data_IF_869908047765
#
_entry.id   IF_869908047765
#
_cell.length_a   1.000
_cell.length_b   1.000
_cell.length_c   1.000
_cell.angle_alpha   90.00
_cell.angle_beta   90.00
_cell.angle_gamma   90.00
#
_symmetry.space_group_name_H-M   'P 1'
#
loop_
_entity.id
_entity.type
_entity.pdbx_description
1 polymer ?
#
# COMPACT_ATOMS: atom_id res chain seq x y z
N UNK A 1 18.76 -2.91 -15.17
CA UNK A 1 17.67 -1.99 -14.90
C UNK A 1 16.24 -2.49 -14.80
N UNK A 2 15.23 -2.31 -14.45
CA UNK A 2 14.26 -3.33 -13.85
C UNK A 2 13.27 -2.52 -15.15
N UNK A 3 13.31 -3.09 -16.38
CA UNK A 3 12.53 -2.05 -17.02
C UNK A 3 11.42 -2.22 -17.53
N UNK A 4 10.67 -3.66 -16.75
CA UNK A 4 9.34 -4.09 -16.88
C UNK A 4 8.78 -3.57 -15.97
N UNK A 5 9.60 -2.95 -14.72
CA UNK A 5 9.05 -2.03 -12.93
C UNK A 5 8.57 -0.69 -13.84
N UNK A 6 9.39 -0.34 -14.99
CA UNK A 6 9.16 1.02 -15.94
C UNK A 6 8.26 0.95 -16.04
N UNK A 7 8.38 -0.03 -17.41
CA UNK A 7 7.21 -0.12 -18.12
C UNK A 7 5.46 0.04 -18.00
N UNK A 8 5.29 -1.55 -16.75
CA UNK A 8 4.39 -0.94 -15.88
C UNK A 8 3.87 0.40 -15.20
N UNK A 9 4.79 0.94 -14.86
CA UNK A 9 5.07 2.46 -13.86
C UNK A 9 4.49 3.77 -15.55
N UNK A 10 5.09 3.14 -16.06
CA UNK A 10 4.40 4.32 -17.25
C UNK A 10 3.11 4.12 -17.90
N UNK A 11 2.67 2.83 -18.35
CA UNK A 11 1.45 1.87 -18.31
C UNK A 11 0.21 2.84 -17.92
N UNK A 12 0.63 2.36 -16.48
CA UNK A 12 0.16 2.98 -15.50
C UNK A 12 -0.65 4.54 -15.33
N UNK A 13 0.70 5.14 -15.20
CA UNK A 13 0.47 6.37 -15.89
C UNK A 13 -0.81 7.08 -16.80
N UNK A 14 -0.34 6.36 -18.17
CA UNK A 14 -1.05 6.92 -19.42
C UNK A 14 -2.71 5.94 -19.55
N UNK A 15 -2.30 5.25 -18.37
CA UNK A 15 -4.41 4.90 -17.45
C UNK A 15 -5.11 5.97 -17.40
N UNK A 16 -4.31 7.26 -16.58
CA UNK A 16 -5.09 8.15 -15.62
C UNK A 16 -5.59 9.18 -16.94
N UNK A 17 -4.82 9.20 -18.56
CA UNK A 17 -5.61 10.34 -19.34
C UNK A 17 -6.95 9.87 -19.57
N UNK A 18 -6.77 8.89 -20.22
CA UNK A 18 -8.70 8.04 -20.40
C UNK A 18 -9.98 8.94 -19.20
N UNK A 19 -8.86 8.46 -17.73
CA UNK A 19 -9.81 8.84 -16.70
C UNK A 19 -10.10 10.59 -16.53
N UNK A 20 -9.32 11.06 -17.11
CA UNK A 20 -9.47 12.76 -17.09
C UNK A 20 -10.39 13.03 -18.03
N UNK A 21 -10.55 12.38 -19.25
CA UNK A 21 -11.96 12.52 -20.24
C UNK A 21 -13.05 11.93 -20.39
N UNK A 22 -13.43 10.40 -19.45
CA UNK A 22 -14.23 10.67 -18.72
C UNK A 22 -15.00 10.79 -17.55
N UNK A 23 -14.31 11.81 -16.82
CA UNK A 23 -14.57 13.00 -15.67
C UNK A 23 -15.92 13.92 -16.13
N UNK A 24 -16.41 14.02 -16.12
CA UNK A 24 -17.92 15.82 -16.15
C UNK A 24 -16.51 16.50 -15.48
N UNK A 25 -16.04 16.65 -14.57
CA UNK A 25 -15.20 17.83 -13.86
C UNK A 25 -13.65 17.10 -13.87
N UNK A 26 -12.57 17.71 -14.41
CA UNK A 26 -11.35 17.66 -14.24
C UNK A 26 -10.93 17.87 -12.73
N UNK A 27 -11.69 18.60 -11.92
CA UNK A 27 -11.42 18.79 -10.24
C UNK A 27 -11.67 17.34 -9.39
N UNK A 28 -12.74 16.61 -9.72
CA UNK A 28 -13.23 15.14 -9.26
C UNK A 28 -12.47 14.28 -9.83
N UNK A 29 -11.51 14.32 -11.13
CA UNK A 29 -10.45 13.41 -11.61
C UNK A 29 -9.98 13.46 -10.56
N UNK A 30 -8.97 14.66 -10.70
CA UNK A 30 -7.74 14.94 -9.93
C UNK A 30 -7.95 14.19 -8.44
N UNK A 31 -9.31 15.03 -7.70
CA UNK A 31 -9.61 14.57 -5.93
C UNK A 31 -9.46 12.87 -6.45
N UNK A 32 -9.77 12.21 -7.23
CA UNK A 32 -10.33 10.69 -6.88
C UNK A 32 -9.08 10.08 -7.07
N UNK A 33 -8.26 10.64 -7.73
CA UNK A 33 -6.42 9.74 -8.07
C UNK A 33 -5.65 10.07 -7.09
N UNK A 34 -5.96 11.42 -6.58
CA UNK A 34 -5.24 11.84 -5.31
C UNK A 34 -5.36 11.18 -4.25
N UNK A 35 -6.94 10.80 -3.82
CA UNK A 35 -7.54 10.16 -2.82
C UNK A 35 -6.92 8.64 -2.85
N UNK A 36 -6.79 8.07 -3.97
CA UNK A 36 -6.61 6.53 -4.12
C UNK A 36 -4.88 6.70 -4.05
N UNK A 37 -4.30 7.46 -4.64
CA UNK A 37 -3.00 7.44 -4.03
C UNK A 37 -2.65 7.32 -2.57
N UNK A 38 -3.45 8.39 -1.87
CA UNK A 38 -3.44 9.01 -0.47
C UNK A 38 -3.26 7.22 0.44
N UNK A 39 -4.47 7.02 0.05
CA UNK A 39 -5.51 5.94 0.82
C UNK A 39 -3.68 4.85 0.42
N UNK A 40 -3.05 4.19 -0.65
CA UNK A 40 -2.84 3.30 -0.96
C UNK A 40 -0.95 3.53 -0.34
N UNK A 41 -0.78 5.00 0.24
CA UNK A 41 0.08 5.42 0.64
C UNK A 41 0.53 4.95 2.21
N UNK A 42 -0.77 5.09 2.82
CA UNK A 42 -1.09 4.65 3.96
C UNK A 42 -0.99 3.90 4.60
N UNK A 43 -2.04 2.54 3.52
CA UNK A 43 -1.91 1.30 3.59
C UNK A 43 -0.32 0.84 3.60
N UNK A 44 0.25 1.31 2.71
CA UNK A 44 1.76 1.05 2.56
C UNK A 44 2.65 1.01 3.60
N UNK A 45 2.40 2.25 4.55
CA UNK A 45 2.82 2.79 5.91
C UNK A 45 2.26 1.67 7.15
N UNK A 46 1.35 1.28 6.99
CA UNK A 46 0.32 0.70 8.12
C UNK A 46 1.26 -0.98 7.49
N UNK A 47 1.55 -1.24 6.95
CA UNK A 47 2.49 -2.56 6.67
C UNK A 47 3.65 -2.39 6.94
N UNK A 48 4.46 -1.33 6.68
CA UNK A 48 5.38 -1.17 7.64
C UNK A 48 5.34 -1.08 9.12
N UNK A 49 4.59 -0.06 9.30
CA UNK A 49 4.60 -0.58 10.97
C UNK A 49 4.43 -1.70 11.82
N UNK A 50 2.99 -2.42 11.35
CA UNK A 50 2.97 -3.97 11.59
C UNK A 50 4.12 -4.50 11.59
N UNK A 51 4.58 -4.68 10.27
CA UNK A 51 5.87 -5.30 10.08
C UNK A 51 6.79 -5.42 11.24
N UNK A 52 7.02 -3.85 11.69
CA UNK A 52 7.86 -3.26 12.75
C UNK A 52 7.48 -3.61 13.99
N UNK A 53 6.35 -3.64 14.79
CA UNK A 53 5.77 -4.57 15.06
C UNK A 53 5.97 -5.89 15.40
N UNK A 54 5.87 -6.51 14.50
CA UNK A 54 6.16 -8.18 14.32
C UNK A 54 7.34 -7.87 14.70
N UNK A 55 8.38 -7.41 14.16
CA UNK A 55 9.76 -7.32 14.49
C UNK A 55 10.03 -7.06 15.90
N UNK A 56 9.65 -6.69 16.50
CA UNK A 56 9.94 -6.58 17.78
C UNK A 56 9.13 -7.50 18.51
N UNK A 57 8.23 -8.24 18.78
CA UNK A 57 7.23 -9.55 18.96
C UNK A 57 8.89 -10.83 18.96
N UNK A 58 8.90 -11.25 17.52
CA UNK A 58 9.49 -12.25 16.83
C UNK A 58 11.34 -12.09 17.18
N UNK A 59 12.33 -10.63 16.99
CA UNK A 59 13.41 -10.65 17.05
C UNK A 59 13.64 -9.84 17.99
N UNK A 60 13.10 -9.67 19.65
CA UNK A 60 13.54 -9.01 20.47
C UNK A 60 15.47 -9.22 20.93
N UNK A 61 15.88 -9.83 20.15
CA UNK A 61 17.18 -9.75 20.71
C UNK A 61 18.08 -8.94 19.72
N UNK A 62 17.79 -8.86 18.44
CA UNK A 62 18.37 -8.15 17.42
C UNK A 62 17.54 -6.27 17.47
N UNK A 63 16.82 -6.54 18.08
CA UNK A 63 16.29 -5.05 18.61
C UNK A 63 17.01 -4.72 19.72
N UNK A 64 17.20 -5.34 20.27
CA UNK A 64 18.39 -4.95 21.94
C UNK A 64 19.98 -4.63 21.00
N UNK A 65 20.14 -5.45 20.28
CA UNK A 65 21.43 -4.95 19.28
C UNK A 65 21.43 -3.64 18.96
N UNK A 66 20.29 -3.71 18.44
CA UNK A 66 20.14 -2.26 17.35
C UNK A 66 20.54 -1.02 17.68
N UNK A 67 21.63 -0.51 16.96
CA UNK A 67 21.95 1.35 17.35
C UNK A 67 21.25 2.18 17.49
N UNK A 68 20.07 1.86 16.59
CA UNK A 68 18.93 2.91 16.37
C UNK A 68 17.73 2.44 17.35
N UNK A 69 17.19 2.81 17.92
CA UNK A 69 15.81 2.61 18.61
C UNK A 69 14.75 3.75 18.66
N UNK A 70 13.66 3.80 18.12
CA UNK A 70 12.37 4.47 17.86
C UNK A 70 12.16 4.72 19.41
N UNK A 71 12.31 6.46 20.04
CA UNK A 71 11.32 6.85 21.17
C UNK A 71 10.16 6.57 21.34
N UNK A 72 10.06 5.52 22.40
CA UNK A 72 8.66 5.05 22.42
C UNK A 72 8.76 3.61 22.06
N UNK A 73 9.22 3.13 21.70
CA UNK A 73 9.00 1.64 20.77
C UNK A 73 7.67 1.40 20.37
N UNK A 74 7.01 0.32 20.88
CA UNK A 74 5.43 -0.14 21.04
C UNK A 74 4.56 1.03 20.72
N UNK A 75 4.52 2.22 21.75
CA UNK A 75 3.66 2.66 22.24
C UNK A 75 3.61 4.05 20.38
N UNK A 76 4.75 4.33 20.27
CA UNK A 76 4.75 5.15 19.11
C UNK A 76 4.35 4.39 17.81
N UNK A 77 4.46 3.65 17.65
CA UNK A 77 3.98 1.83 16.43
C UNK A 77 2.65 2.41 16.67
N UNK A 78 1.97 1.94 17.48
CA UNK A 78 0.72 2.19 17.92
C UNK A 78 -0.08 3.21 17.84
N UNK A 79 0.91 4.49 18.31
CA UNK A 79 0.30 5.74 18.17
C UNK A 79 0.02 6.20 16.22
N UNK A 80 1.23 5.93 15.63
CA UNK A 80 0.92 6.12 14.30
C UNK A 80 0.37 5.13 13.37
N UNK A 81 -0.33 4.18 14.27
CA UNK A 81 -1.22 3.20 13.11
C UNK A 81 -3.22 4.05 13.85
N UNK A 82 -2.71 4.71 14.88
CA UNK A 82 -4.27 4.96 15.36
C UNK A 82 -3.97 6.12 14.55
N UNK A 83 -3.53 7.56 14.09
CA UNK A 83 -3.31 8.46 13.48
C UNK A 83 -3.65 7.93 12.19
N UNK A 84 -3.33 6.97 11.74
CA UNK A 84 -3.72 6.61 10.25
C UNK A 84 -5.34 6.02 10.25
N UNK A 85 -5.43 5.51 11.61
CA UNK A 85 -6.95 4.88 10.92
C UNK A 85 -8.18 5.79 11.35
N UNK A 86 -7.41 7.64 11.95
CA UNK A 86 -8.09 8.25 12.17
C UNK A 86 -8.45 8.97 10.66
N UNK A 87 -7.40 8.95 9.94
CA UNK A 87 -7.19 9.49 8.38
C UNK A 87 -7.46 8.98 7.59
N UNK A 88 -7.55 7.50 7.93
CA UNK A 88 -8.57 6.85 7.06
C UNK A 88 -10.04 7.15 7.21
N UNK A 89 -10.66 7.06 8.51
CA UNK A 89 -11.75 7.44 9.59
C UNK A 89 -12.50 8.82 8.32
N UNK A 90 -11.78 9.81 8.78
CA UNK A 90 -12.05 10.80 8.11
C UNK A 90 -12.33 10.87 6.25
N UNK A 91 -11.60 10.70 6.15
CA UNK A 91 -11.34 9.91 4.19
C UNK A 91 -12.91 9.60 3.98
N UNK A 92 -13.54 9.03 4.76
CA UNK A 92 -14.66 8.07 4.81
C UNK A 92 -16.00 9.10 5.00
N UNK A 93 -15.74 10.41 5.40
CA UNK A 93 -16.88 11.40 5.40
C UNK A 93 -16.90 11.84 4.82
N UNK A 94 -16.05 12.30 3.61
CA UNK A 94 -16.47 13.25 2.24
C UNK A 94 -17.33 12.05 1.37
N UNK A 95 -18.09 12.44 0.83
CA UNK A 95 -18.91 11.54 -0.22
C UNK A 95 -18.07 11.29 -1.24
N UNK A 96 -17.38 12.33 -2.14
CA UNK A 96 -16.32 12.52 -2.97
C UNK A 96 -15.26 11.44 -3.12
N UNK A 97 -14.85 11.44 -1.63
CA UNK A 97 -13.75 10.47 -1.46
C UNK A 97 -14.18 9.01 -1.39
N UNK A 98 -15.11 9.06 -0.66
CA UNK A 98 -15.80 7.41 -0.15
C UNK A 98 -15.42 6.26 -1.16
N UNK A 99 -16.03 6.41 -2.32
CA UNK A 99 -15.54 5.43 -3.43
C UNK A 99 -13.98 5.19 -3.25
N UNK A 100 -13.15 6.08 -3.50
CA UNK A 100 -11.85 5.73 -3.68
C UNK A 100 -11.49 4.86 -2.70
N UNK A 101 -11.69 5.05 -1.55
CA UNK A 101 -11.27 4.36 -0.49
C UNK A 101 -11.91 3.12 -0.26
N UNK A 102 -13.07 2.72 -0.73
CA UNK A 102 -13.90 1.57 -0.97
C UNK A 102 -12.60 0.85 -2.34
N UNK A 103 -12.75 1.54 -3.16
CA UNK A 103 -11.85 0.70 -4.13
C UNK A 103 -10.82 0.52 -4.12
N UNK A 104 -10.09 1.24 -3.11
CA UNK A 104 -8.08 0.67 -2.63
C UNK A 104 -8.06 -0.77 -2.29
N UNK A 105 -8.85 -1.35 -1.19
CA UNK A 105 -8.57 -2.61 -0.98
C UNK A 105 -8.98 -3.57 -1.68
N UNK A 106 -9.73 -3.53 -2.58
CA UNK A 106 -9.91 -4.11 -3.92
C UNK A 106 -8.24 -4.44 -4.80
N UNK A 107 -8.05 -3.50 -5.36
CA UNK A 107 -6.73 -3.05 -5.64
C UNK A 107 -5.82 -3.80 -5.14
N UNK A 108 -6.06 -3.99 -3.41
CA UNK A 108 -4.71 -4.45 -2.36
C UNK A 108 -4.94 -6.11 -2.82
N UNK A 109 -6.30 -6.40 -3.09
CA UNK A 109 -6.82 -7.76 -3.06
C UNK A 109 -6.18 -8.20 -4.52
N UNK A 110 -6.18 -7.49 -5.53
CA UNK A 110 -6.24 -8.08 -7.07
C UNK A 110 -4.47 -8.29 -6.59
N UNK A 111 -3.71 -7.09 -6.66
CA UNK A 111 -1.92 -7.25 -6.24
C UNK A 111 -2.02 -8.43 -5.32
N UNK A 112 -2.65 -8.97 -4.40
CA UNK A 112 -2.06 -10.14 -3.54
C UNK A 112 -2.91 -11.11 -4.38
N UNK A 113 -3.53 -11.59 -4.87
CA UNK A 113 -3.67 -12.31 -5.98
C UNK A 113 -2.72 -12.78 -6.88
N UNK A 114 -2.50 -11.65 -7.71
CA UNK A 114 -1.71 -11.96 -8.73
C UNK A 114 -0.19 -12.59 -8.23
N UNK A 115 0.12 -11.79 -6.72
CA UNK A 115 1.11 -12.16 -6.14
C UNK A 115 1.24 -13.85 -5.93
N UNK A 116 0.19 -14.12 -5.71
CA UNK A 116 0.30 -15.99 -5.17
C UNK A 116 0.22 -16.19 -6.27
N UNK A 117 -0.49 -16.15 -7.30
CA UNK A 117 -0.31 -16.79 -8.55
C UNK A 117 1.23 -16.73 -9.53
N UNK A 118 1.86 -15.31 -8.91
CA UNK A 118 2.60 -15.30 -9.71
C UNK A 118 3.87 -16.18 -9.07
N UNK A 119 3.82 -16.20 -7.85
CA UNK A 119 4.75 -17.01 -6.13
C UNK A 119 4.96 -18.47 -6.29
N UNK A 120 3.61 -18.77 -6.92
CA UNK A 120 3.09 -20.59 -7.00
C UNK A 120 3.87 -20.96 -8.69
N UNK A 121 4.16 -19.70 -9.49
CA UNK A 121 4.33 -20.13 -10.88
C UNK A 121 6.21 -20.32 -10.62
N UNK A 122 6.53 -19.87 -9.98
CA UNK A 122 8.54 -20.00 -9.34
C UNK A 122 8.42 -21.24 -8.91
N UNK A 123 7.56 -21.53 -7.36
CA UNK A 123 7.87 -22.94 -6.86
C UNK A 123 7.46 -24.03 -8.36
N UNK A 124 6.62 -24.21 -8.79
CA UNK A 124 6.67 -25.29 -9.80
C UNK A 124 8.07 -25.49 -10.59
N UNK A 125 8.42 -24.16 -10.98
CA UNK A 125 9.33 -24.20 -11.81
C UNK A 125 10.73 -24.79 -11.30
N UNK A 126 11.42 -24.40 -9.53
CA UNK A 126 12.33 -24.56 -9.24
C UNK A 126 12.23 -26.54 -9.07
N UNK A 127 10.83 -27.14 -8.77
CA UNK A 127 10.47 -28.81 -8.57
C UNK A 127 10.96 -29.32 -10.32
N UNK A 128 10.93 -28.54 -11.63
CA UNK A 128 10.85 -29.18 -12.52
C UNK A 128 12.67 -28.97 -12.92
N UNK A 129 13.19 -28.33 -12.28
CA UNK A 129 14.69 -28.25 -12.41
C UNK A 129 15.99 -28.72 -11.44
N UNK A 130 15.25 -29.48 -10.57
CA UNK A 130 15.78 -30.93 -9.47
C UNK A 130 15.26 -32.23 -9.65
#
# INVERSE_FOLDING_TARGET
VPGVSLAVTCASLLTSIPLLYTSKSIIAAFTTVTTVASVLFILVWCVIVVSYLRFLTLRPELHRASTFRLPGERGAAWLCLAFFAFVIWTLTQAHDTRIAVFASPLWLVVLGVAWLVHSSRLARQQELQS
#
